data_IF_174803441492
#
_entry.id   IF_174803441492
#
_cell.length_a   1.000
_cell.length_b   1.000
_cell.length_c   1.000
_cell.angle_alpha   90.00
_cell.angle_beta   90.00
_cell.angle_gamma   90.00
#
_symmetry.space_group_name_H-M   'P 1'
#
loop_
_entity.id
_entity.type
_entity.pdbx_description
1 polymer ?
#
# COMPACT_ATOMS: atom_id res chain seq x y z
N UNK A 1 -2.78 -5.58 -12.13
CA UNK A 1 -2.65 -5.73 -10.56
C UNK A 1 -3.24 -7.63 -10.17
N UNK A 2 -2.73 -8.59 -10.34
CA UNK A 2 -3.71 -9.59 -9.37
C UNK A 2 -4.71 -9.08 -8.30
N UNK A 3 -5.45 -9.59 -8.78
CA UNK A 3 -7.22 -9.18 -8.05
C UNK A 3 -7.09 -9.21 -6.61
N UNK A 4 -6.37 -10.68 -6.30
CA UNK A 4 -5.55 -10.66 -4.61
C UNK A 4 -4.59 -9.08 -4.08
N UNK A 5 -3.99 -8.95 -5.02
CA UNK A 5 -3.06 -7.56 -4.88
C UNK A 5 -3.73 -6.33 -4.42
N UNK A 6 -4.69 -6.45 -5.32
CA UNK A 6 -6.21 -5.21 -5.38
C UNK A 6 -6.69 -4.98 -3.96
N UNK A 7 -7.20 -5.99 -3.61
CA UNK A 7 -7.93 -6.36 -2.67
C UNK A 7 -6.97 -5.74 -1.30
N UNK A 8 -5.91 -6.40 -1.42
CA UNK A 8 -5.44 -6.21 -0.15
C UNK A 8 -4.64 -4.76 0.03
N UNK A 9 -4.38 -4.12 -0.83
CA UNK A 9 -3.95 -2.99 -1.12
C UNK A 9 -5.05 -1.99 -0.78
N UNK A 10 -6.29 -2.12 -1.48
CA UNK A 10 -7.81 -1.15 -0.99
C UNK A 10 -8.07 -1.55 0.48
N UNK A 11 -7.71 -2.58 1.02
CA UNK A 11 -8.07 -3.02 2.76
C UNK A 11 -7.13 -2.18 3.44
N UNK A 12 -5.54 -2.40 3.07
CA UNK A 12 -5.12 -1.14 3.38
C UNK A 12 -5.01 0.40 3.51
N UNK A 13 -5.38 1.28 2.22
CA UNK A 13 -6.44 2.26 2.23
C UNK A 13 -7.40 2.66 3.43
N UNK A 14 -8.60 1.43 3.06
CA UNK A 14 -9.39 1.71 3.91
C UNK A 14 -9.20 1.45 5.77
N UNK A 15 -8.48 0.85 5.79
CA UNK A 15 -7.89 0.61 7.54
C UNK A 15 -6.94 1.51 7.81
N UNK A 16 -5.98 2.69 6.76
CA UNK A 16 -5.69 3.78 7.04
C UNK A 16 -6.19 4.65 7.15
N UNK A 17 -7.54 5.32 6.28
CA UNK A 17 -8.37 6.21 6.40
C UNK A 17 -9.52 6.41 7.42
N UNK A 18 -9.59 4.71 8.00
CA UNK A 18 -10.63 4.78 9.51
C UNK A 18 -10.00 4.93 10.54
N UNK A 19 -8.68 4.18 10.66
CA UNK A 19 -7.68 4.41 11.67
C UNK A 19 -7.02 5.56 12.25
N UNK A 20 -7.20 6.42 11.41
CA UNK A 20 -5.97 7.70 11.73
C UNK A 20 -6.97 8.72 10.78
N UNK A 21 -8.10 9.50 11.34
CA UNK A 21 -9.01 10.19 10.72
C UNK A 21 -8.50 11.27 11.04
N UNK A 22 -8.16 12.40 10.04
CA UNK A 22 -8.04 13.86 9.91
C UNK A 22 -6.25 13.89 9.80
N UNK A 23 -5.63 12.82 9.29
CA UNK A 23 -3.98 12.72 9.30
C UNK A 23 -3.82 14.17 8.61
N UNK A 24 -2.71 14.51 8.81
CA UNK A 24 -2.11 15.21 7.95
C UNK A 24 -2.04 15.14 6.23
N UNK A 25 -1.85 15.83 5.57
CA UNK A 25 -1.93 15.13 3.64
C UNK A 25 -0.38 14.89 3.43
N UNK A 26 0.90 14.89 4.03
CA UNK A 26 2.20 14.39 4.64
C UNK A 26 1.66 12.97 4.55
N UNK A 27 1.07 12.37 5.50
CA UNK A 27 1.18 11.12 6.33
C UNK A 27 0.29 10.10 5.62
N UNK A 28 -0.53 10.63 4.70
CA UNK A 28 -1.14 10.24 3.56
C UNK A 28 -0.66 9.94 2.34
N UNK A 29 0.27 10.87 2.23
CA UNK A 29 1.57 10.68 1.02
C UNK A 29 2.54 9.44 1.04
N UNK A 30 2.90 9.77 2.27
CA UNK A 30 4.02 8.14 2.96
C UNK A 30 3.15 7.55 3.14
N UNK A 31 2.05 7.15 3.53
CA UNK A 31 1.36 5.88 3.38
C UNK A 31 1.06 5.07 2.30
N UNK A 32 1.02 6.03 0.84
CA UNK A 32 0.83 5.40 -0.46
C UNK A 32 2.23 4.86 -0.32
N UNK A 33 3.34 5.80 -0.37
CA UNK A 33 4.75 5.31 -0.56
C UNK A 33 4.91 4.18 0.12
N UNK A 34 4.44 3.63 1.44
CA UNK A 34 4.21 2.34 1.96
C UNK A 34 3.98 1.51 1.24
N UNK A 35 2.29 1.20 0.80
CA UNK A 35 1.85 0.70 0.41
C UNK A 35 1.96 0.50 -1.35
N UNK A 36 2.56 1.16 -1.59
CA UNK A 36 3.44 1.34 -2.97
C UNK A 36 4.25 -0.07 -2.77
N UNK A 37 5.29 0.09 -1.89
CA UNK A 37 6.51 -0.58 -1.87
C UNK A 37 6.16 -2.02 -1.23
N UNK A 38 5.28 -2.18 -0.83
CA UNK A 38 4.89 -3.73 0.20
C UNK A 38 4.16 -4.00 -1.38
N UNK A 39 3.26 -3.67 -1.58
CA UNK A 39 2.64 -4.80 -3.25
C UNK A 39 3.92 -4.71 -4.25
N UNK A 40 4.67 -3.85 -4.22
CA UNK A 40 5.88 -3.81 -5.71
C UNK A 40 6.97 -4.73 -5.21
N UNK A 41 7.14 -5.32 -3.61
CA UNK A 41 8.23 -6.00 -3.43
C UNK A 41 8.83 -7.10 -4.01
N UNK A 42 7.88 -7.47 -4.84
CA UNK A 42 8.00 -9.20 -5.23
C UNK A 42 8.59 -8.73 -6.88
N UNK A 43 8.43 -7.19 -7.30
CA UNK A 43 9.17 -6.66 -8.24
C UNK A 43 10.95 -6.60 -7.99
N UNK A 44 10.64 -6.24 -6.95
CA UNK A 44 12.37 -5.40 -6.58
C UNK A 44 12.97 -7.07 -5.79
N UNK A 45 12.52 -8.20 -5.27
CA UNK A 45 13.21 -9.44 -5.05
C UNK A 45 13.04 -10.42 -5.84
N UNK A 46 12.52 -9.84 -7.28
CA UNK A 46 12.42 -10.29 -8.75
C UNK A 46 14.08 -10.73 -8.89
N UNK A 47 15.12 -11.75 -7.81
CA UNK A 47 16.14 -12.26 -8.29
C UNK A 47 15.37 -13.45 -9.46
N UNK A 48 15.53 -13.22 -10.74
CA UNK A 48 14.86 -13.57 -12.48
C UNK A 48 16.25 -15.27 -11.93
N UNK A 49 16.09 -16.47 -11.68
CA UNK A 49 16.51 -17.34 -12.15
C UNK A 49 15.36 -18.26 -12.63
#
# INVERSE_FOLDING_TARGET
>A
MNKIKYIVWLLGIIIWNYSVPGAKPIYDVGMALILKHMFEINRLISFKY
#
